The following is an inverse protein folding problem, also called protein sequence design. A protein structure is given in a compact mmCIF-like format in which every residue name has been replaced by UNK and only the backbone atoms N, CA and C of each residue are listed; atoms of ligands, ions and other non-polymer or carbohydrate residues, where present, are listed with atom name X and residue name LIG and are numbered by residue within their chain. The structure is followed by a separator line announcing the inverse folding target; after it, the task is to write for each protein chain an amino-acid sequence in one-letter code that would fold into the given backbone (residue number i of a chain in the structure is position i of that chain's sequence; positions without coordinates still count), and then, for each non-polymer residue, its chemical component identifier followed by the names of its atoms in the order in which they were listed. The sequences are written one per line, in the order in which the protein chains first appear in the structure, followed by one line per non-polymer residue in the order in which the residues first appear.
data_IF_064333636289
#
_entry.id   IF_064333636289
#
_cell.length_a   1.000
_cell.length_b   1.000
_cell.length_c   1.000
_cell.angle_alpha   90.00
_cell.angle_beta   90.00
_cell.angle_gamma   90.00
#
_symmetry.space_group_name_H-M   'P 1'
#
loop_
_entity.id
_entity.type
_entity.pdbx_description
1 polymer ?
#
# COMPACT_ATOMS: atom_id res chain seq x y z
N UNK A 1 -7.30 -4.43 8.30
CA UNK A 1 -7.58 -3.21 7.96
C UNK A 1 -7.08 -1.87 8.97
N UNK A 2 -6.17 -0.63 8.52
CA UNK A 2 -6.18 0.17 9.92
C UNK A 2 -6.17 1.81 8.66
N UNK A 3 -6.52 2.43 9.35
CA UNK A 3 -5.86 4.16 8.43
C UNK A 3 -4.94 4.57 9.16
N UNK A 4 -3.63 5.03 8.16
CA UNK A 4 -2.33 5.47 8.63
C UNK A 4 -1.79 6.12 7.41
N UNK A 5 -0.69 6.71 8.29
CA UNK A 5 0.17 7.58 6.44
C UNK A 5 0.90 7.22 6.03
N UNK A 6 0.64 6.97 4.66
CA UNK A 6 1.79 6.81 3.68
C UNK A 6 2.76 7.90 3.05
N UNK A 7 3.81 7.32 3.56
CA UNK A 7 5.07 8.51 2.90
C UNK A 7 5.14 8.48 1.44
N UNK A 8 4.42 7.68 1.09
CA UNK A 8 4.84 8.10 -0.74
C UNK A 8 3.88 8.73 -1.22
N UNK A 9 2.04 8.61 -0.64
CA UNK A 9 0.99 9.21 -1.02
C UNK A 9 1.37 10.51 -0.81
N UNK A 10 2.04 10.77 0.82
CA UNK A 10 1.81 11.97 1.54
C UNK A 10 0.49 12.20 2.32
N UNK A 11 -0.43 10.92 2.05
CA UNK A 11 -1.52 11.37 3.08
C UNK A 11 -1.92 10.06 4.00
N UNK A 12 -3.06 10.04 4.79
CA UNK A 12 -3.36 9.48 5.33
C UNK A 12 -4.39 7.98 4.23
N UNK A 13 -4.20 7.13 4.42
CA UNK A 13 -4.93 5.86 3.61
C UNK A 13 -5.20 4.80 4.77
N UNK A 14 -6.28 4.11 3.88
CA UNK A 14 -6.57 2.87 4.71
C UNK A 14 -5.41 1.88 4.41
N UNK A 15 -4.92 0.88 5.01
CA UNK A 15 -3.68 0.44 4.68
C UNK A 15 -4.23 -1.11 5.19
N UNK A 16 -3.81 -2.08 4.08
CA UNK A 16 -4.09 -3.72 4.77
C UNK A 16 -3.39 -4.50 5.62
N UNK A 17 -4.37 -5.22 6.48
CA UNK A 17 -3.72 -6.00 7.35
C UNK A 17 -2.94 -7.35 6.43
N UNK A 18 -2.38 -8.35 7.27
CA UNK A 18 -1.27 -9.31 6.84
C UNK A 18 -2.18 -10.09 5.15
N UNK A 19 -3.42 -10.55 6.17
CA UNK A 19 -3.91 -11.20 4.79
C UNK A 19 -4.46 -10.63 3.63
N UNK A 20 -5.57 -9.16 4.46
CA UNK A 20 -5.97 -8.60 3.04
C UNK A 20 -4.90 -8.20 1.93
N UNK A 21 -3.48 -7.91 2.52
CA UNK A 21 -2.11 -7.66 1.91
C UNK A 21 -1.53 -8.80 0.99
N UNK A 22 -2.14 -10.47 1.13
CA UNK A 22 -1.80 -11.56 0.51
C UNK A 22 -2.15 -11.49 -0.58
N UNK A 23 -3.77 -11.13 -0.27
CA UNK A 23 -4.79 -11.41 -1.56
C UNK A 23 -4.16 -10.09 -2.28
N UNK A 24 -4.35 -9.46 -2.23
CA UNK A 24 -3.62 -7.97 -2.74
C UNK A 24 -2.33 -8.26 -3.53
N UNK A 25 -1.46 -8.73 -3.42
CA UNK A 25 -0.11 -9.21 -3.87
C UNK A 25 -0.54 -10.53 -4.81
N UNK A 26 -1.49 -11.00 -4.25
CA UNK A 26 -1.52 -12.29 -5.71
C UNK A 26 -2.15 -11.88 -6.49
N UNK A 27 -3.42 -10.88 -6.87
CA UNK A 27 -4.11 -10.01 -7.64
C UNK A 27 -3.29 -9.27 -8.29
N UNK A 28 -2.19 -8.28 -7.84
CA UNK A 28 -1.18 -7.74 -8.40
C UNK A 28 -0.07 -8.64 -9.41
N UNK A 29 0.24 -9.83 -9.10
CA UNK A 29 0.55 -10.93 -9.63
C UNK A 29 -0.41 -11.68 -11.39
N UNK A 30 -1.48 -11.42 -10.77
CA UNK A 30 -2.50 -12.23 -11.56
C UNK A 30 -2.74 -10.87 -12.87
N UNK A 31 -2.47 -9.60 -12.45
CA UNK A 31 -2.59 -8.38 -13.63
C UNK A 31 -1.60 -8.47 -14.33
N UNK A 32 -0.23 -8.52 -13.93
CA UNK A 32 0.80 -8.79 -14.86
C UNK A 32 1.62 -10.34 -15.59
N UNK A 33 0.58 -11.75 -15.39
CA UNK A 33 0.46 -12.76 -15.92
C UNK A 33 -0.68 -12.27 -17.14
N UNK A 34 -1.86 -11.73 -17.01
CA UNK A 34 -2.54 -10.90 -18.25
C UNK A 34 -2.09 -10.54 -19.44
N UNK A 35 -1.31 -9.63 -18.55
CA UNK A 35 -0.02 -8.86 -19.94
C UNK A 35 0.65 -10.05 -20.94
N UNK A 36 1.35 -10.37 -20.17
CA UNK A 36 1.94 -11.82 -20.38
C UNK A 36 1.40 -12.48 -21.73
N UNK A 37 0.38 -12.59 -21.51
CA UNK A 37 -0.62 -13.68 -22.51
C UNK A 37 -0.99 -13.23 -23.87
N UNK A 38 -0.30 -11.80 -24.06
CA UNK A 38 -0.80 -11.26 -25.02
C UNK A 38 -2.14 -10.82 -25.26
N UNK A 39 -2.86 -10.87 -24.46
CA UNK A 39 -4.61 -10.39 -24.88
C UNK A 39 -4.16 -8.86 -24.78
N UNK A 40 -5.24 -8.36 -26.06
CA UNK A 40 -5.52 -7.12 -26.54
C UNK A 40 -6.05 -6.85 -25.46
N UNK A 41 -5.85 -6.59 -24.06
CA UNK A 41 -7.13 -5.71 -23.05
C UNK A 41 -6.09 -4.95 -22.47
N UNK A 42 -7.09 -3.82 -22.38
CA UNK A 42 -5.84 -2.43 -22.35
C UNK A 42 -4.84 -2.40 -20.85
N UNK A 43 -4.37 -2.18 -20.64
CA UNK A 43 -2.97 -2.19 -19.75
C UNK A 43 -3.78 -2.20 -18.31
N UNK A 44 -4.86 -0.90 -18.25
CA UNK A 44 -5.72 -0.73 -17.09
C UNK A 44 -6.93 -1.51 -16.57
N UNK A 45 -6.75 -2.67 -17.32
CA UNK A 45 -7.70 -3.73 -17.28
C UNK A 45 -7.53 -4.53 -16.63
N UNK A 46 -5.76 -4.96 -16.72
CA UNK A 46 -5.22 -6.12 -16.29
C UNK A 46 -5.34 -5.84 -14.65
N UNK A 47 -5.37 -5.10 -13.86
CA UNK A 47 -5.05 -4.58 -12.51
C UNK A 47 -6.35 -4.21 -12.39
N UNK A 48 -7.61 -4.46 -12.58
CA UNK A 48 -8.90 -3.83 -12.40
C UNK A 48 -9.80 -4.80 -11.05
N UNK A 49 -9.32 -5.78 -11.12
CA UNK A 49 -9.53 -6.80 -9.97
C UNK A 49 -8.64 -6.31 -8.63
N UNK A 50 -7.69 -5.83 -9.05
CA UNK A 50 -6.71 -5.39 -7.65
C UNK A 50 -7.55 -4.09 -7.19
N UNK A 51 -7.66 -3.34 -7.81
CA UNK A 51 -8.54 -1.96 -7.51
C UNK A 51 -9.65 -2.22 -6.91
N UNK A 52 -10.75 -3.28 -7.61
CA UNK A 52 -11.92 -3.14 -7.12
C UNK A 52 -11.97 -3.85 -6.01
N UNK A 53 -10.82 -5.04 -5.55
CA UNK A 53 -10.75 -5.30 -4.36
C UNK A 53 -10.54 -4.78 -3.31
N UNK A 54 -9.15 -3.89 -3.33
CA UNK A 54 -9.04 -2.76 -2.67
C UNK A 54 -9.64 -2.08 -2.43
N UNK A 55 -11.26 -1.20 -3.09
CA UNK A 55 -12.38 -0.72 -3.19
C UNK A 55 -12.97 -1.44 -2.01
N UNK A 56 -13.34 -2.66 -2.28
CA UNK A 56 -14.42 -3.72 -1.54
C UNK A 56 -14.03 -3.55 -0.37
N UNK A 57 -12.73 -3.84 0.17
CA UNK A 57 -12.02 -3.95 1.26
C UNK A 57 -11.84 -2.91 2.03
N UNK A 58 -11.53 -1.69 1.51
CA UNK A 58 -11.37 -0.25 2.27
C UNK A 58 -12.08 0.85 2.19
N UNK A 59 -13.21 0.44 0.98
CA UNK A 59 -14.06 2.08 0.73
C UNK A 59 -13.69 2.62 -0.14
N UNK A 60 -12.05 3.04 0.05
CA UNK A 60 -11.07 3.70 -0.90
C UNK A 60 -10.82 3.59 -2.38
N UNK A 61 -11.38 4.24 -3.26
CA UNK A 61 -10.69 4.03 -4.37
C UNK A 61 -9.66 4.73 -4.67
N UNK A 62 -8.83 3.77 -5.21
CA UNK A 62 -7.11 3.81 -5.99
C UNK A 62 -7.36 3.98 -6.85
N UNK A 63 -6.81 4.38 -8.00
CA UNK A 63 -6.34 4.12 -9.24
C UNK A 63 -5.09 3.31 -9.76
N UNK A 64 -4.25 3.84 -8.97
CA UNK A 64 -2.67 2.99 -9.60
C UNK A 64 -2.57 1.81 -8.57
N UNK A 65 -2.71 0.89 -9.11
CA UNK A 65 -2.34 -0.17 -8.75
C UNK A 65 -1.28 -0.55 -7.84
N UNK A 66 0.13 0.47 -8.38
CA UNK A 66 1.22 0.16 -7.89
C UNK A 66 1.20 0.89 -6.18
N UNK A 67 0.47 1.26 -6.28
CA UNK A 67 0.36 2.79 -4.73
C UNK A 67 -0.37 1.73 -3.80
N UNK A 68 -1.23 0.73 -3.95
CA UNK A 68 -1.36 -0.53 -3.34
C UNK A 68 -0.66 -1.38 -2.35
N UNK A 69 0.53 -1.15 -2.88
CA UNK A 69 1.38 -2.10 -2.61
C UNK A 69 2.45 -1.15 -1.62
N UNK A 70 2.21 -0.53 -0.93
CA UNK A 70 2.83 0.21 -0.64
C UNK A 70 1.55 0.81 0.61
N UNK A 71 0.26 0.15 1.06
CA UNK A 71 -0.71 0.01 1.45
C UNK A 71 -0.57 -0.81 2.43
N UNK A 72 0.32 -1.10 2.99
CA UNK A 72 0.23 -2.57 3.89
C UNK A 72 0.84 -2.16 5.15
N UNK A 73 0.15 -2.89 6.55
CA UNK A 73 0.46 -2.23 7.36
C UNK A 73 1.75 -2.79 8.07
N UNK A 74 2.19 -3.68 8.21
CA UNK A 74 3.21 -4.93 8.23
C UNK A 74 4.73 -4.37 7.60
N UNK A 75 4.36 -3.48 6.57
CA UNK A 75 5.76 -2.73 5.79
C UNK A 75 5.97 -1.65 6.95
N UNK A 76 5.53 -0.69 7.46
CA UNK A 76 5.54 0.19 8.17
C UNK A 76 6.13 -0.07 10.14
N UNK A 77 6.88 0.38 10.37
CA UNK A 77 7.38 0.98 12.09
C UNK A 77 6.37 1.36 12.79
N UNK A 78 7.04 1.46 13.99
CA UNK A 78 5.95 2.49 14.98
C UNK A 78 5.73 3.64 14.75
N UNK A 79 4.72 4.00 15.28
CA UNK A 79 4.76 5.41 15.05
C UNK A 79 6.12 6.33 15.47
N UNK A 80 6.21 7.74 14.74
CA UNK A 80 6.74 8.94 15.73
C UNK A 80 6.69 9.47 16.60
N UNK A 81 7.42 9.38 17.86
CA UNK A 81 7.35 10.04 18.90
C UNK A 81 6.87 11.32 19.12
N UNK A 82 7.26 12.38 17.64
CA UNK A 82 7.13 13.60 17.37
C UNK A 82 5.88 14.07 17.13
N UNK A 83 5.06 13.61 16.06
CA UNK A 83 4.23 13.01 15.22
C UNK A 83 3.34 12.38 14.79
N UNK A 84 3.38 11.50 15.31
CA UNK A 84 2.52 10.18 15.42
C UNK A 84 1.90 9.34 14.17
N UNK A 85 2.94 9.58 13.06
CA UNK A 85 3.31 9.46 11.88
C UNK A 85 3.81 8.24 11.87
N UNK A 86 3.87 6.66 10.91
CA UNK A 86 4.84 5.78 11.06
C UNK A 86 5.68 5.86 10.89
N UNK A 87 7.15 5.23 11.19
CA UNK A 87 9.04 5.07 10.67
C UNK A 87 8.30 4.18 9.65
N UNK A 88 9.69 4.27 8.18
CA UNK A 88 9.32 3.64 6.94
C UNK A 88 9.02 1.77 7.28
N UNK A 89 9.78 1.73 7.89
CA UNK A 89 10.14 0.15 8.48
C UNK A 89 10.58 0.42 9.98
N UNK A 90 10.62 -1.35 10.52
CA UNK A 90 10.83 -1.36 11.76
C UNK A 90 11.58 -0.83 12.38
N UNK A 91 12.91 -0.76 11.89
CA UNK A 91 14.60 0.04 12.26
C UNK A 91 14.84 0.87 11.53
N UNK A 92 13.74 1.84 10.88
CA UNK A 92 13.67 3.01 10.36
C UNK A 92 13.79 4.21 11.39
N UNK A 93 15.11 5.03 11.64
CA UNK A 93 15.53 5.66 12.73
C UNK A 93 14.53 7.25 12.30
N UNK A 94 14.73 7.39 10.84
CA UNK A 94 14.05 8.85 10.36
C UNK A 94 12.69 9.04 9.79
N UNK A 95 12.10 9.68 10.57
CA UNK A 95 10.27 10.01 10.13
C UNK A 95 10.53 10.75 8.87
N UNK A 96 9.36 9.65 8.12
CA UNK A 96 9.22 10.83 6.88
C UNK A 96 8.16 11.65 6.86
N UNK A 97 7.61 11.99 7.90
CA UNK A 97 6.72 12.93 7.71
C UNK A 97 7.61 14.35 8.41
N UNK A 98 8.15 14.42 9.44
CA UNK A 98 8.43 15.72 9.85
C UNK A 98 9.88 15.91 10.24
N UNK A 99 10.88 14.40 9.96
CA UNK A 99 12.28 14.75 9.67
C UNK A 99 12.75 14.34 11.30
N UNK A 100 11.80 14.00 12.66
CA UNK A 100 12.32 13.49 13.85
C UNK A 100 13.61 11.93 13.50
N UNK A 101 14.45 11.91 14.32
CA UNK A 101 15.38 11.11 14.48
C UNK A 101 15.28 10.50 15.66
N UNK A 102 14.62 9.33 15.48
CA UNK A 102 14.51 8.01 16.93
C UNK A 102 15.93 7.70 16.87
N UNK A 103 16.30 7.29 18.29
CA UNK A 103 17.06 6.25 18.41
C UNK A 103 16.50 4.62 18.66
N UNK A 104 17.22 4.01 18.40
CA UNK A 104 16.77 2.26 18.28
C UNK A 104 17.84 1.45 18.43
#
# INVERSE_FOLDING_TARGET
MKIRYCWRCKMDVPMLDSEEGKIASKLLAEGFQEIKKQVKTPFSENFRKLLNYYKEVTGYEETNHNAIMHHFIDMYGPDCENCGKPYRTETATFCPKCGNRRKV
#
